data_IF_615679397374
#
_entry.id   IF_615679397374
#
_cell.length_a   1.000
_cell.length_b   1.000
_cell.length_c   1.000
_cell.angle_alpha   90.00
_cell.angle_beta   90.00
_cell.angle_gamma   90.00
#
_symmetry.space_group_name_H-M   'P 1'
#
loop_
_entity.id
_entity.type
_entity.pdbx_description
1 polymer ?
#
# COMPACT_ATOMS: atom_id res chain seq x y z
N UNK A 1 -19.49 1.08 4.23
CA UNK A 1 -19.16 -0.58 4.76
C UNK A 1 -19.81 -1.38 5.35
N UNK A 2 -20.40 -2.60 4.58
CA UNK A 2 -21.27 -3.63 5.38
C UNK A 2 -20.33 -4.11 6.88
N UNK A 3 -20.46 -4.13 7.87
CA UNK A 3 -19.45 -5.30 9.16
C UNK A 3 -18.91 -6.48 8.25
N UNK A 4 -17.95 -6.82 8.64
CA UNK A 4 -17.45 -8.60 8.61
C UNK A 4 -18.49 -9.35 9.55
N UNK A 5 -19.18 -10.63 8.68
CA UNK A 5 -19.81 -11.75 9.76
C UNK A 5 -18.91 -12.94 10.46
N UNK A 6 -18.04 -12.09 10.46
CA UNK A 6 -16.25 -13.59 10.66
C UNK A 6 -16.52 -12.59 12.88
N UNK A 7 -16.44 -13.56 13.65
CA UNK A 7 -16.26 -13.11 14.88
C UNK A 7 -14.85 -12.24 15.14
N UNK A 8 -15.17 -11.69 16.26
CA UNK A 8 -13.62 -10.46 16.49
C UNK A 8 -12.57 -11.45 16.62
N UNK A 9 -12.68 -12.52 17.11
CA UNK A 9 -11.12 -13.27 16.96
C UNK A 9 -10.49 -13.24 16.14
N UNK A 10 -11.19 -13.99 15.29
CA UNK A 10 -11.58 -14.63 13.38
C UNK A 10 -10.72 -13.32 12.70
N UNK A 11 -11.36 -12.08 13.12
CA UNK A 11 -10.96 -10.80 12.66
C UNK A 11 -9.52 -10.45 13.13
N UNK A 12 -8.88 -10.33 14.57
CA UNK A 12 -7.74 -9.81 14.71
C UNK A 12 -6.77 -10.81 14.50
N UNK A 13 -6.88 -12.02 14.54
CA UNK A 13 -5.75 -12.88 13.72
C UNK A 13 -5.56 -12.86 12.53
N UNK A 14 -6.53 -12.52 11.74
CA UNK A 14 -6.72 -12.15 9.72
C UNK A 14 -5.84 -10.78 9.98
N UNK A 15 -5.92 -9.79 10.82
CA UNK A 15 -5.46 -8.51 10.79
C UNK A 15 -3.65 -9.00 11.49
N UNK A 16 -3.59 -9.31 12.29
CA UNK A 16 -1.98 -10.19 12.61
C UNK A 16 -1.14 -10.69 11.98
N UNK A 17 -2.47 -11.61 11.13
CA UNK A 17 -1.49 -12.26 9.57
C UNK A 17 -1.20 -11.54 8.91
N UNK A 18 -2.04 -10.53 8.64
CA UNK A 18 -1.80 -9.28 7.46
C UNK A 18 -0.65 -8.66 7.55
N UNK A 19 -0.55 -7.99 8.85
CA UNK A 19 0.41 -7.37 9.40
C UNK A 19 2.05 -8.18 9.35
N UNK A 20 1.87 -9.03 9.92
CA UNK A 20 3.26 -10.18 9.58
C UNK A 20 3.70 -10.70 8.09
N UNK A 21 3.09 -10.18 7.02
CA UNK A 21 2.61 -10.58 5.91
C UNK A 21 2.96 -11.52 5.20
N UNK A 22 2.28 -12.44 6.08
CA UNK A 22 1.74 -14.04 5.33
C UNK A 22 0.60 -13.72 4.05
N UNK A 23 0.82 -15.11 3.54
CA UNK A 23 0.22 -15.30 2.80
C UNK A 23 -1.28 -15.03 3.05
N UNK A 24 -2.50 -14.74 1.95
CA UNK A 24 -3.79 -14.68 2.56
C UNK A 24 -4.26 -16.55 2.34
N UNK A 25 -3.86 -17.21 1.72
CA UNK A 25 -3.73 -18.77 1.82
C UNK A 25 -3.08 -19.39 3.29
N UNK A 26 -2.05 -18.87 3.59
CA UNK A 26 -1.92 -19.40 4.79
C UNK A 26 -2.45 -19.05 6.22
N UNK A 27 -3.24 -17.84 6.24
CA UNK A 27 -3.83 -16.89 6.84
C UNK A 27 -4.98 -17.98 7.16
N UNK A 28 -5.46 -17.83 5.84
CA UNK A 28 -6.93 -18.68 6.19
C UNK A 28 -6.48 -20.19 6.56
N UNK A 29 -5.66 -21.11 6.87
CA UNK A 29 -5.42 -22.37 7.28
C UNK A 29 -4.78 -22.20 8.66
N UNK A 30 -5.09 -21.19 9.21
CA UNK A 30 -4.56 -20.71 10.45
C UNK A 30 -5.35 -20.40 11.02
N UNK A 31 -6.00 -19.78 10.39
CA UNK A 31 -7.70 -18.63 11.36
C UNK A 31 -8.66 -19.84 11.57
N UNK A 32 -8.54 -20.85 10.48
CA UNK A 32 -9.86 -21.34 10.05
C UNK A 32 -10.92 -21.01 9.42
N UNK A 33 -10.57 -20.62 8.21
CA UNK A 33 -11.71 -19.71 7.13
C UNK A 33 -11.33 -20.24 5.78
N UNK A 34 -12.51 -20.32 5.05
CA UNK A 34 -12.46 -20.59 3.58
C UNK A 34 -11.32 -19.62 2.65
N UNK A 35 -10.30 -20.17 2.32
CA UNK A 35 -9.41 -19.59 1.29
C UNK A 35 -10.33 -17.74 0.47
N UNK A 36 -11.18 -17.73 0.28
CA UNK A 36 -11.44 -16.27 -0.54
C UNK A 36 -11.99 -15.58 0.40
N UNK A 37 -12.56 -16.32 1.86
CA UNK A 37 -12.85 -15.25 2.80
C UNK A 37 -11.52 -14.56 3.27
N UNK A 38 -10.65 -14.92 3.34
CA UNK A 38 -8.90 -14.75 4.10
C UNK A 38 -9.05 -13.46 2.59
N UNK A 39 -8.99 -13.54 1.35
CA UNK A 39 -8.57 -13.23 0.29
C UNK A 39 -9.02 -11.74 0.14
N UNK A 40 -10.73 -12.30 0.59
CA UNK A 40 -11.00 -11.03 0.44
C UNK A 40 -11.06 -9.63 1.70
N UNK A 41 -11.02 -10.20 2.78
CA UNK A 41 -10.44 -9.96 3.72
C UNK A 41 -9.38 -8.92 4.04
N UNK A 42 -8.17 -9.41 3.18
CA UNK A 42 -6.82 -8.94 2.89
C UNK A 42 -7.29 -8.11 1.95
N UNK A 43 -8.19 -8.06 0.87
CA UNK A 43 -8.25 -7.08 0.13
C UNK A 43 -9.07 -5.76 0.64
N UNK A 44 -9.69 -5.65 1.06
CA UNK A 44 -10.69 -4.85 2.43
C UNK A 44 -9.74 -3.75 3.08
N UNK A 45 -9.27 -5.09 3.63
CA UNK A 45 -7.96 -4.57 4.76
C UNK A 45 -6.86 -3.03 4.38
N UNK A 46 -6.53 -3.39 2.72
CA UNK A 46 -5.85 -3.23 1.60
C UNK A 46 -6.61 -1.56 1.02
N UNK A 47 -7.63 -1.80 0.96
CA UNK A 47 -9.00 -0.08 0.35
C UNK A 47 -8.85 0.36 1.53
N UNK A 48 -9.04 -0.24 2.78
CA UNK A 48 -9.04 0.63 4.12
C UNK A 48 -7.68 1.62 4.14
N UNK A 49 -6.66 0.43 4.34
CA UNK A 49 -5.36 1.38 4.57
C UNK A 49 -5.24 2.76 3.30
N UNK A 50 -5.90 2.36 1.87
CA UNK A 50 -5.35 2.97 0.73
C UNK A 50 -6.64 4.56 1.24
N UNK A 51 -7.38 4.63 1.93
CA UNK A 51 -8.02 5.69 2.22
C UNK A 51 -7.82 6.39 3.39
N UNK A 52 -7.27 5.18 4.47
CA UNK A 52 -6.83 6.02 5.48
C UNK A 52 -5.13 6.69 5.45
N UNK A 53 -4.39 6.13 4.10
CA UNK A 53 -3.14 7.08 3.71
C UNK A 53 -3.31 8.31 2.61
N UNK A 54 -5.11 8.57 2.08
CA UNK A 54 -5.28 10.08 1.41
C UNK A 54 -5.89 10.60 2.66
N UNK A 55 -6.45 10.14 3.32
CA UNK A 55 -7.22 10.84 4.36
C UNK A 55 -5.98 11.69 5.43
N UNK A 56 -4.88 11.37 5.50
CA UNK A 56 -3.69 11.39 6.08
C UNK A 56 -3.00 12.38 5.68
N UNK A 57 -3.29 13.27 4.62
CA UNK A 57 -2.84 14.73 3.99
C UNK A 57 -3.79 15.76 4.27
N UNK A 58 -2.80 17.20 4.21
CA UNK A 58 -1.55 17.45 3.27
C UNK A 58 -0.64 16.90 4.72
N UNK A 59 0.54 16.65 4.34
CA UNK A 59 1.56 16.82 5.17
C UNK A 59 2.67 18.16 5.39
N UNK A 60 3.24 17.81 6.78
CA UNK A 60 3.77 19.27 6.63
C UNK A 60 5.19 18.82 7.93
N UNK A 61 5.85 20.05 7.39
CA UNK A 61 7.36 20.13 8.41
C UNK A 61 8.12 18.86 7.49
N UNK A 62 9.06 18.45 8.07
CA UNK A 62 10.32 17.79 7.51
C UNK A 62 10.11 16.37 6.94
N UNK A 63 9.57 16.03 5.26
CA UNK A 63 9.27 15.51 4.59
C UNK A 63 10.90 14.83 4.08
N UNK A 64 10.68 13.18 3.90
CA UNK A 64 10.92 12.39 2.56
C UNK A 64 10.81 12.11 1.19
N UNK A 65 11.47 12.12 0.28
CA UNK A 65 10.48 11.33 -1.04
C UNK A 65 11.32 10.28 -1.59
N UNK A 66 10.77 9.32 -1.88
CA UNK A 66 11.36 8.39 -2.79
C UNK A 66 10.53 7.37 -3.89
N UNK A 67 11.51 7.00 -4.25
CA UNK A 67 10.83 5.84 -5.88
C UNK A 67 11.09 4.63 -5.66
N UNK A 68 10.25 3.99 -5.42
CA UNK A 68 9.59 2.23 -5.60
C UNK A 68 8.76 1.90 -7.02
N UNK A 69 9.57 0.80 -7.62
CA UNK A 69 9.21 0.08 -8.67
C UNK A 69 9.20 -1.15 -8.53
N UNK A 70 7.60 -1.39 -8.44
CA UNK A 70 7.31 -2.82 -8.65
C UNK A 70 7.16 -3.66 -9.62
N UNK A 71 7.34 -5.13 -9.90
CA UNK A 71 6.91 -6.25 -10.87
C UNK A 71 8.31 -6.11 -12.00
N UNK A 72 8.18 -5.91 -13.05
CA UNK A 72 9.33 -6.06 -13.95
C UNK A 72 10.23 -7.36 -13.77
N UNK A 73 9.08 -8.74 -13.66
CA UNK A 73 9.68 -9.98 -13.54
C UNK A 73 9.82 -10.80 -15.19
N UNK A 74 10.98 -9.99 -15.66
CA UNK A 74 11.30 -10.72 -17.10
C UNK A 74 13.05 -10.06 -17.06
N UNK A 75 13.28 -10.95 -18.11
CA UNK A 75 14.91 -11.31 -18.41
C UNK A 75 14.90 -10.13 -19.23
N UNK A 76 16.24 -9.00 -19.14
CA UNK A 76 16.30 -8.04 -20.21
C UNK A 76 17.06 -6.58 -19.41
N UNK A 77 16.67 -5.98 -19.91
CA UNK A 77 16.87 -4.45 -19.56
C UNK A 77 16.63 -4.52 -17.88
N UNK A 78 17.76 -4.06 -16.80
CA UNK A 78 17.90 -4.18 -15.74
C UNK A 78 17.32 -2.62 -15.20
N UNK A 79 17.48 -2.12 -13.84
CA UNK A 79 17.05 -0.76 -13.72
C UNK A 79 16.16 -0.13 -13.65
N UNK A 80 16.15 1.15 -13.47
CA UNK A 80 14.29 1.73 -13.46
C UNK A 80 14.01 2.21 -14.96
N UNK A 81 14.63 1.56 -16.19
CA UNK A 81 14.48 1.80 -17.37
C UNK A 81 13.74 0.41 -18.11
N UNK A 82 13.68 -0.31 -17.03
CA UNK A 82 13.23 -1.85 -17.57
C UNK A 82 11.87 -1.74 -17.59
N UNK A 83 11.18 -2.62 -18.75
CA UNK A 83 9.65 -2.96 -19.49
C UNK A 83 8.96 -3.30 -18.07
N UNK A 84 8.10 -2.71 -18.04
CA UNK A 84 6.79 -3.45 -17.07
C UNK A 84 6.53 -3.16 -15.40
N UNK A 85 7.49 -2.69 -15.58
CA UNK A 85 7.58 -1.63 -13.70
C UNK A 85 6.64 -1.33 -13.68
N UNK A 86 5.69 -0.87 -12.79
CA UNK A 86 5.01 0.18 -11.82
C UNK A 86 5.90 1.17 -10.68
N UNK A 87 6.04 2.40 -11.27
CA UNK A 87 6.55 3.40 -10.70
C UNK A 87 5.40 3.45 -9.38
N UNK A 88 5.82 3.96 -8.49
CA UNK A 88 5.18 4.41 -7.00
C UNK A 88 5.63 4.91 -6.49
N UNK A 89 5.60 6.50 -6.09
CA UNK A 89 6.03 7.67 -5.83
C UNK A 89 5.47 7.48 -4.09
N UNK A 90 6.69 7.83 -3.45
CA UNK A 90 6.46 7.85 -1.63
C UNK A 90 7.01 8.94 -0.93
N UNK A 91 5.93 9.22 -0.25
CA UNK A 91 6.07 10.85 0.79
C UNK A 91 6.33 10.29 2.18
N UNK A 92 7.04 10.78 2.98
CA UNK A 92 7.48 9.77 4.43
C UNK A 92 7.61 11.27 5.59
N UNK A 93 6.59 11.67 6.22
CA UNK A 93 6.81 12.69 7.42
C UNK A 93 7.48 12.10 8.52
N UNK A 94 8.49 12.37 8.93
CA UNK A 94 9.52 11.67 9.93
C UNK A 94 8.76 11.44 11.44
N UNK A 95 8.91 10.44 11.08
CA UNK A 95 8.22 10.00 12.43
C UNK A 95 6.61 10.02 12.45
N UNK A 96 5.99 9.71 11.32
CA UNK A 96 4.91 10.16 11.19
C UNK A 96 4.24 9.47 10.09
N UNK A 97 3.31 9.39 8.98
CA UNK A 97 2.53 8.22 8.19
C UNK A 97 3.62 8.60 6.52
N UNK A 98 3.10 7.48 6.02
CA UNK A 98 3.51 7.59 4.48
C UNK A 98 1.91 7.59 3.88
N UNK A 99 2.89 8.48 2.92
CA UNK A 99 1.93 8.57 1.94
C UNK A 99 2.54 7.92 0.58
N UNK A 100 1.38 6.82 -0.60
CA UNK A 100 2.32 6.34 -1.41
C UNK A 100 1.26 6.06 -2.65
N UNK A 101 1.27 6.77 -4.04
CA UNK A 101 0.61 6.93 -5.17
C UNK A 101 1.17 6.23 -6.63
N UNK A 102 0.81 5.45 -7.09
CA UNK A 102 1.15 4.90 -8.05
C UNK A 102 1.27 6.27 -9.41
N UNK A 103 2.51 5.80 -10.16
CA UNK A 103 2.21 7.14 -10.66
C UNK A 103 2.34 6.83 -12.92
N UNK A 104 2.16 7.01 -13.60
CA UNK A 104 2.26 6.97 -14.52
C UNK A 104 3.80 6.78 -15.35
N UNK A 105 4.50 8.12 -14.60
CA UNK A 105 6.10 8.00 -14.75
C UNK A 105 6.64 8.87 -13.51
N UNK A 106 8.06 9.15 -13.48
CA UNK A 106 8.96 9.73 -12.52
C UNK A 106 9.43 11.15 -13.33
N UNK A 107 8.40 11.89 -14.11
CA UNK A 107 9.05 13.27 -14.25
C UNK A 107 8.77 13.98 -13.48
N UNK A 108 9.80 14.89 -13.39
CA UNK A 108 9.38 16.46 -12.33
C UNK A 108 8.37 16.90 -12.59
N UNK A 109 7.42 16.60 -13.40
CA UNK A 109 6.44 17.93 -13.95
C UNK A 109 4.96 16.69 -12.95
N UNK A 110 5.24 15.32 -13.04
CA UNK A 110 4.38 14.75 -12.39
C UNK A 110 4.60 14.42 -10.98
N UNK A 111 6.01 14.73 -10.68
CA UNK A 111 5.74 14.69 -9.03
C UNK A 111 6.05 16.00 -8.19
N UNK A 112 6.08 16.95 -9.11
CA UNK A 112 6.05 18.73 -8.41
C UNK A 112 4.80 18.57 -8.03
N UNK A 113 3.79 17.77 -9.35
CA UNK A 113 2.31 18.07 -8.87
C UNK A 113 1.89 17.78 -7.82
N UNK A 114 2.08 16.30 -7.49
CA UNK A 114 2.05 16.21 -6.10
C UNK A 114 2.41 16.41 -4.99
N UNK A 115 3.85 16.61 -5.10
CA UNK A 115 4.24 17.73 -3.51
C UNK A 115 3.38 18.89 -3.79
N UNK A 116 2.88 19.48 -4.38
CA UNK A 116 2.52 20.78 -4.20
C UNK A 116 0.98 20.34 -3.83
N UNK A 117 0.39 19.43 -4.13
CA UNK A 117 -0.96 19.17 -3.69
C UNK A 117 -0.87 18.66 -1.97
N UNK A 118 -0.23 17.74 -1.87
CA UNK A 118 0.05 17.07 -0.83
C UNK A 118 0.86 17.36 0.55
N UNK A 119 1.46 18.54 0.38
CA UNK A 119 2.57 19.31 1.33
C UNK A 119 2.45 20.89 1.63
N UNK A 120 2.03 21.21 2.64
CA UNK A 120 1.81 22.39 3.28
C UNK A 120 3.55 22.85 3.77
N UNK A 121 3.58 24.19 3.31
CA UNK A 121 4.64 24.83 4.10
C UNK A 121 4.33 24.64 5.43
#
# INVERSE_FOLDING_TARGET
MRKSRLCQEKQDRLIEYFVSGATARTAAALVDVHRNTAALYFHRLRQLICQAIDDASPFSGEIEVDESYFGGTRKGKRGRGAAGKVPVFGILKRGGRVYTKIIPDVRSATLMRILEEKIVP
#
